data_IF_103131984081
#
_entry.id   IF_103131984081
#
_cell.length_a   1.000
_cell.length_b   1.000
_cell.length_c   1.000
_cell.angle_alpha   90.00
_cell.angle_beta   90.00
_cell.angle_gamma   90.00
#
_symmetry.space_group_name_H-M   'P 1'
#
loop_
_entity.id
_entity.type
_entity.pdbx_description
1 polymer ?
#
# COMPACT_ATOMS: atom_id res chain seq x y z
N UNK A 1 8.95 18.21 23.18
CA UNK A 1 9.57 18.51 21.59
C UNK A 1 10.51 17.92 21.22
N UNK A 2 10.42 16.32 21.09
CA UNK A 2 11.08 15.61 20.52
C UNK A 2 11.35 15.76 18.79
N UNK A 3 12.60 15.95 18.80
CA UNK A 3 13.00 16.12 17.31
C UNK A 3 12.81 14.72 16.74
N UNK A 4 12.10 14.96 15.65
CA UNK A 4 12.69 13.99 14.74
C UNK A 4 12.25 14.54 13.00
N UNK A 5 13.10 15.53 12.69
CA UNK A 5 13.32 15.39 10.95
C UNK A 5 12.14 15.98 10.07
N UNK A 6 12.48 17.02 9.56
CA UNK A 6 11.92 17.37 8.02
C UNK A 6 11.91 16.14 7.31
N UNK A 7 10.39 15.14 7.56
CA UNK A 7 10.64 14.33 6.57
C UNK A 7 9.87 15.01 5.35
N UNK A 8 10.80 15.09 4.40
CA UNK A 8 10.60 16.29 3.27
C UNK A 8 9.57 15.64 2.70
N UNK A 9 8.47 16.17 2.34
CA UNK A 9 7.37 15.13 1.26
C UNK A 9 7.59 14.74 0.76
N UNK A 10 8.98 15.04 -0.40
CA UNK A 10 9.54 14.50 -1.02
C UNK A 10 10.09 13.13 -0.95
N UNK A 11 11.15 12.67 0.33
CA UNK A 11 11.54 11.52 0.70
C UNK A 11 10.59 10.51 1.09
N UNK A 12 9.61 10.86 1.53
CA UNK A 12 8.44 9.47 2.18
C UNK A 12 7.65 9.63 0.94
N UNK A 13 7.70 10.32 0.01
CA UNK A 13 6.82 9.92 -1.26
C UNK A 13 7.60 8.79 -1.81
N UNK A 14 8.99 9.04 -2.15
CA UNK A 14 9.95 8.51 -2.45
C UNK A 14 9.91 7.21 -1.90
N UNK A 15 10.13 7.22 -0.76
CA UNK A 15 10.35 5.77 -0.05
C UNK A 15 8.82 5.01 -0.21
N UNK A 16 7.85 5.76 0.08
CA UNK A 16 6.62 4.91 -0.51
C UNK A 16 6.55 4.43 -1.46
N UNK A 17 6.86 5.00 -2.63
CA UNK A 17 6.68 4.42 -3.66
C UNK A 17 8.23 3.06 -4.37
N UNK A 18 9.41 3.18 -3.56
CA UNK A 18 9.84 2.21 -3.54
C UNK A 18 9.22 1.04 -2.58
N UNK A 19 8.95 1.33 -1.29
CA UNK A 19 8.08 0.15 -0.68
C UNK A 19 6.54 -0.71 -1.24
N UNK A 20 6.08 0.15 -2.18
CA UNK A 20 5.32 -0.29 -2.79
C UNK A 20 5.83 -1.42 -4.48
N UNK A 21 6.86 -1.19 -4.80
CA UNK A 21 7.39 -1.75 -5.41
C UNK A 21 8.30 -3.14 -5.34
N UNK A 22 8.83 -3.29 -4.01
CA UNK A 22 9.03 -4.20 -3.57
C UNK A 22 7.69 -5.49 -3.30
N UNK A 23 6.44 -4.93 -3.24
CA UNK A 23 5.33 -5.81 -3.08
C UNK A 23 5.03 -6.66 -4.51
N UNK A 24 4.48 -8.21 -4.42
CA UNK A 24 4.01 -9.28 -4.70
C UNK A 24 3.34 -8.15 -5.69
N UNK A 25 2.94 -9.23 -7.52
CA UNK A 25 1.96 -7.87 -8.35
C UNK A 25 0.70 -7.68 -7.70
N UNK A 26 -0.09 -8.61 -7.11
CA UNK A 26 -1.46 -8.36 -6.52
C UNK A 26 -1.31 -7.87 -5.56
N UNK A 27 -0.23 -7.73 -4.55
CA UNK A 27 -0.59 -6.68 -3.46
C UNK A 27 0.06 -5.29 -3.87
N UNK A 28 0.84 -5.20 -4.82
CA UNK A 28 0.70 -4.26 -5.10
C UNK A 28 -0.51 -3.34 -6.46
N UNK A 29 -1.05 -4.52 -7.09
CA UNK A 29 -2.23 -3.49 -7.75
C UNK A 29 -3.46 -3.55 -6.39
N UNK A 30 -3.66 -4.11 -5.62
CA UNK A 30 -4.66 -3.95 -4.82
C UNK A 30 -4.77 -2.51 -3.99
N UNK A 31 -3.29 -2.93 -3.52
CA UNK A 31 -2.65 -1.21 -2.85
C UNK A 31 -3.11 0.03 -3.46
N UNK A 32 -2.91 0.21 -4.50
CA UNK A 32 -2.85 1.17 -5.66
C UNK A 32 -4.57 1.26 -5.91
N UNK A 33 -5.16 0.70 -6.26
CA UNK A 33 -6.63 0.74 -6.47
C UNK A 33 -7.08 1.13 -5.47
N UNK A 34 -6.82 0.46 -3.80
CA UNK A 34 -7.60 1.00 -2.83
C UNK A 34 -7.37 2.56 -2.60
N UNK A 35 -5.78 2.64 -2.18
CA UNK A 35 -5.25 4.03 -2.03
C UNK A 35 -5.28 4.96 -2.59
N UNK A 36 -4.66 4.78 -3.96
CA UNK A 36 -4.69 5.93 -5.11
C UNK A 36 -5.85 6.30 -5.75
N UNK A 37 -6.77 5.38 -5.91
CA UNK A 37 -8.11 5.10 -7.05
C UNK A 37 -9.31 5.05 -6.31
N UNK A 38 -8.84 4.78 -4.61
CA UNK A 38 -9.82 5.24 -3.63
C UNK A 38 -11.15 4.34 -3.85
N UNK A 39 -10.71 3.05 -4.62
CA UNK A 39 -12.04 2.20 -4.73
C UNK A 39 -12.95 1.12 -3.66
N UNK A 40 -13.33 0.72 -3.34
CA UNK A 40 -14.28 -0.16 -2.55
C UNK A 40 -14.33 -1.58 -2.89
N UNK A 41 -13.51 -2.44 -1.91
CA UNK A 41 -13.89 -3.68 -2.35
C UNK A 41 -14.82 -4.50 -3.04
N UNK A 42 -15.56 -4.32 -2.80
CA UNK A 42 -17.06 -4.81 -3.76
C UNK A 42 -16.12 -4.15 -5.74
N UNK A 43 -16.43 -2.97 -5.56
CA UNK A 43 -15.84 -2.83 -6.91
C UNK A 43 -14.33 -3.09 -7.42
N UNK A 44 -13.61 -3.31 -6.58
CA UNK A 44 -12.63 -3.94 -7.38
C UNK A 44 -12.62 -5.84 -7.07
N UNK A 45 -13.83 -6.07 -6.47
CA UNK A 45 -14.20 -7.47 -6.61
C UNK A 45 -14.68 -7.60 -7.93
N UNK A 46 -14.81 -6.81 -8.33
CA UNK A 46 -16.04 -7.34 -9.51
C UNK A 46 -15.20 -7.16 -11.23
N UNK A 47 -14.02 -5.99 -10.89
CA UNK A 47 -12.77 -5.63 -11.56
C UNK A 47 -11.64 -6.96 -11.81
N UNK A 48 -11.41 -7.60 -10.16
CA UNK A 48 -10.39 -8.23 -10.56
C UNK A 48 -10.98 -10.01 -10.27
N UNK A 49 -11.87 -10.03 -10.08
CA UNK A 49 -12.82 -11.32 -10.29
C UNK A 49 -12.33 -12.22 -9.27
N UNK A 50 -12.50 -11.53 -7.78
CA UNK A 50 -12.01 -12.30 -6.85
C UNK A 50 -12.85 -11.80 -5.36
N UNK A 51 -12.91 -12.34 -4.31
CA UNK A 51 -13.55 -12.37 -3.60
C UNK A 51 -12.96 -11.07 -2.40
N UNK A 52 -13.95 -10.08 -2.02
CA UNK A 52 -13.89 -9.34 -0.94
C UNK A 52 -12.65 -9.92 -0.23
N UNK A 53 -13.10 -10.98 0.20
CA UNK A 53 -12.57 -11.55 1.89
C UNK A 53 -10.97 -11.75 1.25
N UNK A 54 -10.40 -12.08 0.54
CA UNK A 54 -9.07 -12.05 -0.56
C UNK A 54 -8.27 -10.75 -0.60
N UNK A 55 -9.43 -10.03 -1.12
CA UNK A 55 -9.25 -8.34 -1.49
C UNK A 55 -8.41 -7.84 0.18
N UNK A 56 -9.12 -7.86 0.72
CA UNK A 56 -8.97 -7.42 2.28
C UNK A 56 -7.89 -8.11 2.85
N UNK A 57 -7.43 -9.30 2.64
CA UNK A 57 -6.47 -10.00 3.52
C UNK A 57 -4.89 -9.60 2.61
N UNK A 58 -4.82 -9.38 0.84
CA UNK A 58 -4.15 -8.82 0.36
C UNK A 58 -3.81 -7.23 0.54
N UNK A 59 -4.30 -6.67 0.64
CA UNK A 59 -4.60 -5.39 1.42
C UNK A 59 -4.02 -5.43 2.46
N UNK A 60 -4.41 -5.64 3.50
CA UNK A 60 -3.59 -5.57 4.78
C UNK A 60 -1.72 -6.30 5.10
N UNK A 61 -2.06 -7.43 4.34
CA UNK A 61 -0.60 -7.56 3.79
C UNK A 61 0.11 -6.88 3.24
N UNK A 62 0.06 -5.73 2.28
CA UNK A 62 0.01 -4.68 1.71
C UNK A 62 0.71 -3.55 2.71
N UNK A 63 -0.08 -3.34 3.17
CA UNK A 63 0.43 -2.23 4.01
C UNK A 63 0.89 -2.66 5.17
N UNK A 64 1.16 -3.51 5.77
CA UNK A 64 2.20 -4.28 6.91
C UNK A 64 3.44 -3.92 6.03
N UNK A 65 3.62 -5.05 4.92
CA UNK A 65 4.73 -5.09 4.45
C UNK A 65 5.36 -3.25 3.94
N UNK A 66 4.77 -2.05 3.29
CA UNK A 66 5.04 -0.83 3.62
C UNK A 66 5.47 -0.69 4.64
N UNK A 67 4.65 -0.47 5.86
CA UNK A 67 5.13 -0.31 6.91
C UNK A 67 6.57 -0.75 7.75
N UNK A 68 6.48 -2.17 7.46
CA UNK A 68 7.75 -2.59 7.51
C UNK A 68 9.09 -2.10 7.03
N UNK A 69 8.82 -1.85 5.90
CA UNK A 69 9.73 -1.10 5.04
C UNK A 69 10.28 0.47 5.38
N UNK A 70 8.98 1.13 5.90
CA UNK A 70 9.38 2.35 6.28
C UNK A 70 10.09 2.79 7.30
N UNK A 71 10.11 1.41 8.11
CA UNK A 71 10.24 1.78 9.66
C UNK A 71 11.58 0.86 9.38
N UNK A 72 12.35 0.47 8.51
CA UNK A 72 13.60 -0.07 8.65
C UNK A 72 14.51 0.84 7.19
N UNK A 73 13.96 1.87 6.71
CA UNK A 73 14.54 2.76 5.85
C UNK A 73 13.87 3.76 5.88
#
# INVERSE_FOLDING_TARGET
LESDVFFDGNEIQLKLHKAITQLPEKQQLVFKMKYFEELKYEEMSDILTTSVGALKASYHIAVKKIEEYLKTN
#
